data_IF_169461620496
#
_entry.id   IF_169461620496
#
_cell.length_a   1.000
_cell.length_b   1.000
_cell.length_c   1.000
_cell.angle_alpha   90.00
_cell.angle_beta   90.00
_cell.angle_gamma   90.00
#
_symmetry.space_group_name_H-M   'P 1'
#
loop_
_entity.id
_entity.type
_entity.pdbx_description
1 polymer ?
#
# COMPACT_ATOMS: atom_id res chain seq x y z
N UNK A 1 25.84 -9.82 -2.15
CA UNK A 1 24.85 -10.28 -0.96
C UNK A 1 24.42 -8.97 -0.61
N UNK A 2 23.13 -9.54 -0.27
CA UNK A 2 22.16 -8.19 0.67
C UNK A 2 22.10 -8.68 1.47
N UNK A 3 22.42 -8.12 2.85
CA UNK A 3 22.21 -8.77 4.50
C UNK A 3 21.30 -9.03 5.03
N UNK A 4 20.76 -10.16 5.66
CA UNK A 4 20.04 -11.26 5.78
C UNK A 4 19.25 -10.15 6.50
N UNK A 5 17.93 -10.63 6.84
CA UNK A 5 16.94 -9.91 7.43
C UNK A 5 17.20 -9.91 9.48
N UNK A 6 17.07 -8.45 9.83
CA UNK A 6 17.43 -8.88 11.35
C UNK A 6 15.40 -9.20 11.85
N UNK A 7 15.61 -10.36 12.79
CA UNK A 7 14.80 -11.53 12.84
C UNK A 7 14.05 -10.19 14.19
N UNK A 8 15.01 -9.46 14.96
CA UNK A 8 14.28 -8.42 15.81
C UNK A 8 13.96 -7.41 15.17
N UNK A 9 14.06 -6.73 13.99
CA UNK A 9 13.31 -5.65 13.27
C UNK A 9 12.04 -6.33 12.77
N UNK A 10 12.05 -7.41 12.28
CA UNK A 10 11.09 -7.77 11.78
C UNK A 10 9.68 -7.56 12.71
N UNK A 11 10.55 -8.68 14.30
CA UNK A 11 9.24 -8.62 14.91
C UNK A 11 8.66 -6.96 15.61
N UNK A 12 9.98 -5.96 15.75
CA UNK A 12 9.19 -4.90 16.31
C UNK A 12 8.42 -4.16 15.14
N UNK A 13 8.42 -4.18 13.91
CA UNK A 13 7.57 -3.84 12.75
C UNK A 13 6.36 -4.39 13.16
N UNK A 14 6.59 -6.11 13.09
CA UNK A 14 4.90 -6.35 13.41
C UNK A 14 4.18 -5.96 14.37
N UNK A 15 5.16 -5.86 16.08
CA UNK A 15 4.20 -5.11 17.21
C UNK A 15 4.09 -3.61 16.71
N UNK A 16 4.78 -3.26 16.14
CA UNK A 16 4.32 -1.94 15.76
C UNK A 16 3.15 -1.72 14.58
N UNK A 17 3.31 -2.27 13.65
CA UNK A 17 1.91 -2.42 12.70
C UNK A 17 0.51 -2.80 13.44
N UNK A 18 0.64 -3.91 14.34
CA UNK A 18 -0.40 -4.54 15.11
C UNK A 18 -0.87 -3.36 16.23
N UNK A 19 -0.21 -2.30 16.52
CA UNK A 19 -0.60 -1.26 17.67
C UNK A 19 -0.88 -0.55 16.69
N UNK A 20 -0.75 -0.11 15.46
CA UNK A 20 -1.23 1.02 14.25
C UNK A 20 -2.29 0.98 13.88
N UNK A 21 -2.98 -0.50 13.60
CA UNK A 21 -3.86 -1.47 12.61
C UNK A 21 -4.92 -1.05 14.31
N UNK A 22 -4.86 -1.34 15.75
CA UNK A 22 -5.56 -1.64 16.00
C UNK A 22 -5.90 -0.13 16.67
N UNK A 23 -5.04 0.87 16.68
CA UNK A 23 -5.05 2.39 16.80
C UNK A 23 -6.71 2.68 15.60
N UNK A 24 -5.83 2.84 14.39
CA UNK A 24 -7.00 2.66 12.98
C UNK A 24 -8.40 2.27 13.21
N UNK A 25 -8.81 1.38 13.73
CA UNK A 25 -9.69 0.58 14.19
C UNK A 25 -10.29 1.38 15.29
N UNK A 26 -10.23 2.53 15.94
CA UNK A 26 -10.43 3.25 17.12
C UNK A 26 -11.19 4.57 16.54
N UNK A 27 -12.65 4.57 16.28
CA UNK A 27 -13.01 5.62 15.42
C UNK A 27 -12.57 6.10 14.24
N UNK A 28 -12.32 5.03 13.33
CA UNK A 28 -12.66 5.67 12.12
C UNK A 28 -13.66 6.74 11.53
N UNK A 29 -12.72 7.17 10.13
CA UNK A 29 -13.93 8.08 9.72
C UNK A 29 -15.35 7.22 9.04
N UNK A 30 -15.24 6.51 8.39
CA UNK A 30 -15.95 5.44 7.48
C UNK A 30 -15.72 3.71 8.06
N UNK A 31 -16.39 3.01 8.71
CA UNK A 31 -16.15 1.78 8.94
C UNK A 31 -15.74 0.94 8.39
N UNK A 32 -16.77 1.03 6.86
CA UNK A 32 -17.04 -0.11 5.90
C UNK A 32 -15.81 0.43 4.91
N UNK A 33 -15.83 1.89 4.78
CA UNK A 33 -14.52 2.24 3.42
C UNK A 33 -12.71 1.74 4.47
N UNK A 34 -12.69 1.37 5.98
CA UNK A 34 -11.28 1.81 7.01
C UNK A 34 -11.45 -0.13 6.81
N UNK A 35 -11.98 -0.79 7.02
CA UNK A 35 -12.48 -2.59 6.48
C UNK A 35 -12.07 -2.51 5.18
N UNK A 36 -12.35 -1.83 3.79
CA UNK A 36 -11.91 -1.88 2.70
C UNK A 36 -10.48 -1.89 2.58
N UNK A 37 -9.71 -0.60 2.95
CA UNK A 37 -8.47 -0.03 3.00
C UNK A 37 -7.54 -0.51 3.50
N UNK A 38 -7.87 -1.09 4.66
CA UNK A 38 -7.08 -2.17 5.88
C UNK A 38 -6.75 -3.27 5.08
N UNK A 39 -7.06 -4.59 4.47
CA UNK A 39 -7.54 -5.59 3.76
C UNK A 39 -5.78 -5.77 2.98
N UNK A 40 -5.42 -4.92 2.10
CA UNK A 40 -4.30 -5.34 1.53
C UNK A 40 -3.31 -5.06 1.97
N UNK A 41 -3.22 -4.73 3.23
CA UNK A 41 -2.12 -4.08 4.29
C UNK A 41 -1.97 -5.58 4.91
N UNK A 42 -3.52 -5.65 5.42
CA UNK A 42 -3.62 -7.26 6.42
C UNK A 42 -2.57 -8.60 5.63
N UNK A 43 -3.05 -8.65 4.25
CA UNK A 43 -3.34 -9.77 3.00
C UNK A 43 -1.06 -9.47 3.11
N UNK A 44 -0.92 -8.33 3.14
CA UNK A 44 0.36 -8.20 2.64
C UNK A 44 1.27 -8.66 4.29
N UNK A 45 0.88 -8.49 4.93
CA UNK A 45 1.66 -8.85 6.57
C UNK A 45 1.94 -10.42 6.53
N UNK A 46 0.63 -10.85 6.29
CA UNK A 46 0.07 -12.15 6.57
C UNK A 46 0.97 -13.15 5.45
N UNK A 47 1.21 -12.72 4.36
CA UNK A 47 1.91 -13.10 2.94
C UNK A 47 3.13 -12.89 3.20
N UNK A 48 3.36 -12.30 3.89
CA UNK A 48 5.52 -12.05 4.27
C UNK A 48 5.26 -13.06 5.77
N UNK A 49 4.80 -13.22 6.53
CA UNK A 49 4.57 -14.30 7.56
C UNK A 49 4.43 -15.39 6.60
N UNK A 50 4.20 -15.90 6.02
CA UNK A 50 3.68 -17.31 5.25
C UNK A 50 4.99 -17.52 4.30
N UNK A 51 5.38 -16.64 3.79
CA UNK A 51 6.92 -16.92 3.13
C UNK A 51 8.12 -16.87 3.80
N UNK A 52 8.14 -16.36 4.82
CA UNK A 52 8.92 -16.23 5.71
C UNK A 52 10.13 -17.61 6.55
N UNK A 53 9.84 -18.41 6.22
CA UNK A 53 10.16 -19.69 6.41
C UNK A 53 10.93 -20.21 5.04
N UNK A 54 10.81 -20.10 3.82
CA UNK A 54 10.89 -20.12 2.33
C UNK A 54 12.28 -18.86 1.75
N UNK A 55 12.04 -18.00 2.02
CA UNK A 55 12.17 -16.46 1.85
C UNK A 55 12.14 -15.19 2.86
N UNK A 56 13.28 -14.89 3.76
CA UNK A 56 13.14 -13.98 4.56
C UNK A 56 13.74 -12.70 3.41
N UNK A 57 12.69 -11.77 3.71
CA UNK A 57 13.28 -10.53 2.29
C UNK A 57 14.36 -9.67 3.31
N UNK A 58 14.68 -8.84 3.08
CA UNK A 58 15.66 -7.67 3.56
C UNK A 58 14.94 -6.72 4.85
N UNK A 59 16.03 -6.35 5.38
CA UNK A 59 15.32 -4.98 6.44
C UNK A 59 14.59 -3.68 5.68
N UNK A 60 15.28 -3.45 4.26
CA UNK A 60 15.04 -2.54 3.30
C UNK A 60 13.75 -2.57 3.02
N UNK A 61 13.42 -3.71 2.39
CA UNK A 61 11.79 -4.03 2.05
C UNK A 61 10.70 -4.80 3.00
N UNK A 62 11.41 -5.10 4.22
CA UNK A 62 10.44 -5.12 5.63
C UNK A 62 10.13 -3.38 5.77
N UNK A 63 11.03 -2.88 5.41
CA UNK A 63 10.84 -0.90 6.35
C UNK A 63 9.75 -0.30 5.59
N UNK A 64 10.26 -0.93 4.15
CA UNK A 64 9.40 -0.21 2.90
C UNK A 64 7.76 -0.56 3.06
N UNK A 65 7.85 -2.15 3.22
CA UNK A 65 6.11 -2.70 3.25
C UNK A 65 5.24 -1.80 4.22
N UNK A 66 6.37 -1.98 5.65
CA UNK A 66 5.67 -1.45 6.66
C UNK A 66 5.37 -0.12 6.65
N UNK A 67 6.16 0.29 6.09
CA UNK A 67 5.24 2.06 5.16
C UNK A 67 4.33 2.30 4.72
N UNK A 68 4.68 1.27 3.47
CA UNK A 68 3.37 1.64 3.10
C UNK A 68 2.17 0.93 3.57
N UNK A 69 2.13 -0.51 4.59
CA UNK A 69 0.99 -0.37 5.42
C UNK A 69 0.60 0.50 6.44
N UNK A 70 1.71 1.88 7.10
CA UNK A 70 1.01 2.48 8.01
C UNK A 70 0.55 3.92 7.11
N UNK A 71 0.90 3.65 5.70
CA UNK A 71 -0.26 4.74 4.75
C UNK A 71 -1.29 4.53 4.62
N UNK A 72 -1.63 2.93 4.17
CA UNK A 72 -2.39 2.67 4.28
C UNK A 72 -3.61 2.30 5.09
N UNK A 73 -3.21 2.30 6.33
CA UNK A 73 -4.06 2.54 7.83
C UNK A 73 -4.44 4.12 8.59
N UNK A 74 -3.44 4.76 7.54
CA UNK A 74 -3.78 6.60 7.81
C UNK A 74 -5.00 6.82 7.38
N UNK A 75 -4.81 6.22 5.81
CA UNK A 75 -5.88 6.52 4.40
C UNK A 75 -7.05 5.76 5.10
N UNK A 76 -7.12 4.82 5.44
CA UNK A 76 -8.34 3.84 6.14
C UNK A 76 -9.18 4.47 7.55
N UNK A 77 -8.43 5.35 8.50
CA UNK A 77 -8.46 5.51 9.46
C UNK A 77 -9.51 7.29 9.36
N UNK A 78 -8.94 7.69 8.16
CA UNK A 78 -9.02 8.86 7.70
C UNK A 78 -10.50 9.38 6.32
N UNK A 79 -9.90 8.23 5.76
CA UNK A 79 -10.41 8.33 4.39
C UNK A 79 -9.53 9.07 3.66
N UNK A 80 -9.01 8.69 2.27
CA UNK A 80 -8.30 8.95 1.71
C UNK A 80 -8.30 10.85 1.21
N UNK A 81 -10.07 11.28 1.13
CA UNK A 81 -9.98 12.81 1.19
C UNK A 81 -10.27 13.71 2.38
N UNK A 82 -9.67 12.53 3.40
CA UNK A 82 -10.12 13.65 4.89
C UNK A 82 -8.89 13.52 5.64
N UNK A 83 -7.63 12.97 5.22
CA UNK A 83 -6.47 13.33 5.76
C UNK A 83 -5.87 14.60 6.50
N UNK A 84 -6.21 14.78 7.51
CA UNK A 84 -5.85 16.14 7.87
C UNK A 84 -4.69 17.18 7.96
N UNK A 85 -3.29 16.41 7.26
CA UNK A 85 -2.49 17.14 7.20
C UNK A 85 -2.75 17.46 5.70
N UNK A 86 -3.33 16.69 5.12
CA UNK A 86 -3.33 16.74 3.45
C UNK A 86 -4.61 18.33 3.43
N UNK A 87 -5.32 18.24 3.73
CA UNK A 87 -6.53 19.33 4.20
C UNK A 87 -5.92 20.28 4.37
N UNK A 88 -4.93 20.55 5.53
CA UNK A 88 -4.41 22.22 5.61
C UNK A 88 -3.76 22.43 4.66
N UNK A 89 -2.86 21.38 4.11
CA UNK A 89 -1.80 21.50 2.60
C UNK A 89 -2.88 22.50 1.52
N UNK A 90 -3.97 21.41 1.33
CA UNK A 90 -5.24 21.69 0.73
C UNK A 90 -5.46 23.66 0.42
N UNK A 91 -5.61 23.59 1.84
CA UNK A 91 -6.28 25.23 2.39
C UNK A 91 -5.29 26.16 2.05
N UNK A 92 -4.01 25.53 2.67
CA UNK A 92 -2.73 26.77 2.50
C UNK A 92 -2.12 27.27 1.07
N UNK A 93 -2.31 25.82 0.29
CA UNK A 93 -1.55 26.31 -1.01
C UNK A 93 -3.18 26.38 -2.27
N UNK A 94 -4.49 26.56 -1.61
CA UNK A 94 -5.36 26.83 -2.48
C UNK A 94 -5.71 25.77 -3.31
N UNK A 95 -5.38 24.07 -3.20
CA UNK A 95 -5.38 23.92 -3.84
C UNK A 95 -7.00 22.92 -4.02
N UNK A 96 -7.19 22.73 -5.18
CA UNK A 96 -8.90 22.00 -5.33
C UNK A 96 -9.19 20.76 -4.28
N UNK A 97 -8.54 19.89 -3.72
CA UNK A 97 -8.45 19.08 -3.44
C UNK A 97 -7.27 18.01 -2.12
N UNK A 98 -8.11 17.25 -1.69
CA UNK A 98 -6.99 16.64 -0.73
C UNK A 98 -6.02 15.23 -1.61
N UNK A 99 -4.37 15.41 -1.63
CA UNK A 99 -3.71 15.13 -2.05
C UNK A 99 -2.99 13.61 -1.81
N UNK A 100 -3.61 13.41 -0.82
CA UNK A 100 -3.10 12.55 0.02
C UNK A 100 -3.22 10.95 -0.79
N UNK A 101 -4.02 10.24 -1.55
CA UNK A 101 -3.99 9.14 -2.77
C UNK A 101 -2.76 9.01 -3.45
N UNK A 102 -2.07 10.36 -3.45
CA UNK A 102 -0.47 10.49 -4.71
C UNK A 102 0.23 10.05 -3.48
N UNK A 103 0.48 9.88 -2.71
CA UNK A 103 1.29 8.93 -1.54
C UNK A 103 1.19 7.52 -1.90
N UNK A 104 -0.31 7.03 -1.44
CA UNK A 104 -0.94 5.95 -1.99
C UNK A 104 -0.03 5.33 -3.01
N UNK A 105 -0.66 5.72 -4.16
CA UNK A 105 -0.17 5.21 -5.57
C UNK A 105 1.03 5.20 -6.09
N UNK A 106 2.19 6.57 -5.12
CA UNK A 106 3.65 6.20 -5.23
C UNK A 106 3.81 5.38 -4.38
N UNK A 107 3.66 5.30 -3.80
CA UNK A 107 4.12 3.79 -2.77
C UNK A 107 3.40 2.38 -3.42
N UNK A 108 2.56 2.11 -4.07
CA UNK A 108 1.60 0.65 -4.55
C UNK A 108 2.54 1.25 -5.61
N UNK A 109 3.25 2.14 -6.47
CA UNK A 109 4.21 1.56 -7.65
C UNK A 109 5.29 1.26 -7.50
N UNK A 110 5.77 1.78 -6.21
CA UNK A 110 7.71 1.59 -6.35
C UNK A 110 8.02 0.42 -4.74
N UNK A 111 7.19 0.27 -4.08
CA UNK A 111 7.16 -0.36 -3.02
C UNK A 111 7.29 -1.73 -3.51
N UNK A 112 5.74 -2.43 -4.45
CA UNK A 112 5.78 -3.79 -4.85
C UNK A 112 7.06 -4.38 -5.80
N UNK A 113 7.84 -3.01 -6.86
CA UNK A 113 8.66 -3.16 -7.63
C UNK A 113 9.66 -3.65 -6.85
N UNK A 114 10.44 -3.30 -5.51
CA UNK A 114 11.20 -3.32 -4.72
C UNK A 114 11.34 -4.96 -4.65
N UNK A 115 9.73 -5.31 -4.00
CA UNK A 115 9.62 -6.60 -3.28
C UNK A 115 9.25 -7.69 -4.17
N UNK A 116 8.92 -7.38 -5.63
CA UNK A 116 9.62 -8.38 -7.14
C UNK A 116 10.73 -8.22 -7.21
N UNK A 117 11.58 -7.01 -7.43
CA UNK A 117 13.30 -7.52 -7.59
C UNK A 117 13.61 -8.09 -6.73
N UNK A 118 13.54 -8.01 -5.28
CA UNK A 118 14.01 -8.70 -4.37
C UNK A 118 14.35 -10.63 -4.87
N UNK A 119 12.79 -10.76 -5.02
CA UNK A 119 12.23 -12.20 -4.96
C UNK A 119 13.51 -12.48 -6.27
N UNK A 120 13.11 -12.11 -7.75
CA UNK A 120 13.64 -12.40 -8.91
C UNK A 120 15.23 -12.40 -8.69
N UNK A 121 15.80 -11.79 -8.14
CA UNK A 121 17.37 -11.63 -8.08
C UNK A 121 17.99 -12.72 -6.96
N UNK A 122 17.05 -12.98 -5.80
CA UNK A 122 17.51 -13.88 -4.91
C UNK A 122 17.06 -15.05 -4.77
N UNK A 123 15.95 -15.43 -5.45
CA UNK A 123 15.87 -16.48 -6.20
C UNK A 123 16.15 -17.20 -7.55
N UNK A 124 17.25 -16.33 -8.16
CA UNK A 124 17.99 -16.72 -9.26
C UNK A 124 17.57 -16.86 -10.73
N UNK A 125 15.95 -15.90 -10.59
CA UNK A 125 15.48 -16.40 -11.82
C UNK A 125 15.51 -15.49 -13.01
N UNK A 126 16.37 -14.63 -12.82
CA UNK A 126 16.97 -13.35 -13.78
C UNK A 126 17.89 -12.88 -13.14
N UNK A 127 18.93 -13.20 -13.83
CA UNK A 127 20.43 -12.93 -13.89
C UNK A 127 21.04 -12.65 -14.79
N UNK A 128 22.23 -11.19 -14.46
CA UNK A 128 22.77 -10.90 -14.78
C UNK A 128 21.72 -10.14 -16.33
N UNK A 129 20.95 -9.87 -16.39
CA UNK A 129 20.24 -8.64 -17.49
C UNK A 129 19.11 -7.59 -16.74
N UNK A 130 19.83 -6.34 -16.26
CA UNK A 130 19.19 -5.59 -15.53
C UNK A 130 17.81 -4.86 -16.16
N UNK A 131 17.88 -4.62 -17.33
CA UNK A 131 16.87 -4.38 -18.44
C UNK A 131 15.75 -4.76 -18.01
N UNK A 132 15.75 -6.70 -18.16
CA UNK A 132 14.57 -7.15 -18.34
C UNK A 132 14.44 -7.62 -17.13
N UNK A 133 15.10 -7.19 -16.12
CA UNK A 133 14.94 -7.45 -14.30
C UNK A 133 13.85 -6.08 -14.60
N UNK A 134 14.26 -4.81 -14.99
CA UNK A 134 13.27 -3.82 -14.59
C UNK A 134 12.08 -3.78 -15.07
N UNK A 135 12.08 -4.03 -16.65
CA UNK A 135 10.92 -4.41 -16.91
C UNK A 135 10.36 -5.51 -16.49
N UNK A 136 10.53 -6.72 -16.36
CA UNK A 136 9.58 -7.86 -15.41
C UNK A 136 8.89 -7.16 -14.04
N UNK A 137 9.94 -6.55 -13.49
CA UNK A 137 9.43 -6.12 -11.91
C UNK A 137 8.30 -5.01 -12.40
N UNK A 138 8.26 -4.09 -13.23
CA UNK A 138 7.65 -3.02 -13.87
C UNK A 138 6.51 -3.68 -13.86
N UNK A 139 6.01 -4.00 -14.96
CA UNK A 139 4.95 -4.74 -15.10
C UNK A 139 4.45 -5.85 -14.34
N UNK A 140 5.54 -6.67 -13.39
CA UNK A 140 4.50 -7.38 -12.35
C UNK A 140 3.47 -6.45 -11.47
N UNK A 141 4.28 -5.36 -11.24
CA UNK A 141 3.54 -4.08 -10.19
C UNK A 141 2.16 -3.53 -10.70
N UNK A 142 2.61 -3.08 -12.77
CA UNK A 142 1.63 -2.72 -13.26
C UNK A 142 0.16 -3.30 -13.73
N UNK A 143 0.46 -4.45 -13.54
CA UNK A 143 -0.34 -5.59 -13.33
C UNK A 143 -1.00 -5.42 -12.34
N UNK A 144 -0.51 -5.84 -10.86
CA UNK A 144 -1.18 -6.02 -9.73
C UNK A 144 -1.69 -4.34 -9.09
N UNK A 145 -1.29 -3.21 -9.46
CA UNK A 145 -1.96 -2.23 -9.42
C UNK A 145 -3.44 -2.02 -10.44
N UNK A 146 -3.06 -2.67 -11.69
CA UNK A 146 -4.69 -2.49 -12.68
C UNK A 146 -5.70 -3.38 -11.28
N UNK A 147 -5.20 -4.47 -11.34
CA UNK A 147 -5.98 -5.52 -10.71
C UNK A 147 -6.65 -5.55 -8.99
N UNK A 148 -5.81 -4.18 -8.79
CA UNK A 148 -6.21 -3.58 -7.72
C UNK A 148 -7.10 -2.93 -7.87
N UNK A 149 -7.92 -1.57 -8.98
CA UNK A 149 -8.30 -0.48 -9.29
C UNK A 149 -9.83 -1.64 -10.17
N UNK A 150 -9.33 -2.22 -10.72
CA UNK A 150 -10.51 -3.35 -11.08
C UNK A 150 -11.67 -3.83 -9.43
N UNK A 151 -10.69 -4.04 -9.08
CA UNK A 151 -11.30 -4.75 -7.52
C UNK A 151 -12.15 -3.35 -6.85
N UNK A 152 -11.42 -2.14 -6.87
CA UNK A 152 -12.35 -1.12 -6.39
C UNK A 152 -13.34 -0.48 -7.18
N UNK A 153 -13.67 -0.72 -8.48
CA UNK A 153 -14.14 -0.53 -9.38
C UNK A 153 -15.69 -1.37 -9.44
N UNK A 154 -15.38 -2.84 -9.03
CA UNK A 154 -16.26 -3.94 -8.57
C UNK A 154 -16.88 -3.65 -7.04
N UNK A 155 -16.30 -3.58 -6.07
CA UNK A 155 -16.87 -2.70 -5.20
C UNK A 155 -17.91 -1.69 -5.31
N UNK A 156 -17.23 -0.88 -5.71
CA UNK A 156 -17.98 0.30 -6.27
C UNK A 156 -19.94 0.10 -6.98
N UNK A 157 -19.38 -0.51 -7.86
CA UNK A 157 -20.55 -1.23 -8.31
C UNK A 157 -21.40 -2.02 -7.85
N UNK A 158 -21.00 -3.03 -7.10
CA UNK A 158 -22.02 -3.82 -5.89
C UNK A 158 -22.29 -2.83 -4.67
N UNK A 159 -21.75 -1.89 -4.14
CA UNK A 159 -22.14 -1.33 -2.94
C UNK A 159 -23.04 0.26 -3.20
N UNK A 160 -22.72 0.71 -4.35
CA UNK A 160 -23.49 2.37 -4.42
C UNK A 160 -22.75 3.27 -3.50
N UNK A 161 -23.07 4.37 -2.81
CA UNK A 161 -22.58 5.65 -2.45
C UNK A 161 -21.45 5.46 -1.02
N UNK A 162 -21.76 3.91 -1.10
CA UNK A 162 -20.77 4.06 0.32
C UNK A 162 -19.27 3.47 -0.34
N UNK A 163 -19.42 3.41 -2.02
CA UNK A 163 -17.75 3.05 -2.45
C UNK A 163 -17.47 4.02 -3.43
N UNK A 164 -18.56 5.11 -3.57
CA UNK A 164 -17.82 6.60 -4.00
C UNK A 164 -16.91 7.17 -2.78
N UNK A 165 -16.84 7.12 -1.55
CA UNK A 165 -15.88 7.61 -0.27
C UNK A 165 -15.05 6.57 -0.71
N UNK A 166 -14.60 4.67 -1.31
CA UNK A 166 -13.83 4.05 -0.96
C UNK A 166 -13.11 4.77 -2.07
N UNK A 167 -13.65 4.98 -3.28
CA UNK A 167 -12.60 5.60 -4.35
C UNK A 167 -11.84 6.66 -4.34
N UNK A 168 -12.65 7.54 -2.99
CA UNK A 168 -11.39 8.61 -3.07
C UNK A 168 -12.01 9.79 -3.69
N UNK A 169 -13.01 10.14 -4.43
CA UNK A 169 -13.38 10.80 -5.54
C UNK A 169 -14.02 11.87 -4.52
N UNK A 170 -13.18 13.25 -5.68
CA UNK A 170 -13.60 14.35 -4.95
C UNK A 170 -13.97 15.13 -5.87
N UNK A 171 -14.77 14.97 -6.74
CA UNK A 171 -15.54 15.88 -8.01
C UNK A 171 -14.73 16.13 -8.83
N UNK A 172 -13.20 16.03 -9.38
CA UNK A 172 -12.26 16.04 -9.88
C UNK A 172 -12.03 14.86 -11.11
N UNK A 173 -11.74 15.53 -12.26
CA UNK A 173 -11.61 14.84 -13.43
C UNK A 173 -10.69 13.80 -13.31
N UNK A 174 -9.20 14.19 -13.02
CA UNK A 174 -8.34 13.11 -12.23
C UNK A 174 -8.74 12.61 -11.05
N UNK A 175 -9.38 12.24 -10.26
CA UNK A 175 -10.07 10.98 -9.71
C UNK A 175 -9.36 10.01 -10.24
N UNK A 176 -8.81 9.05 -8.99
CA UNK A 176 -8.27 7.97 -9.86
C UNK A 176 -9.01 6.60 -10.24
N UNK A 177 -8.36 6.45 -11.40
CA UNK A 177 -8.77 4.98 -11.78
C UNK A 177 -7.07 4.09 -12.41
#
# INVERSE_FOLDING_TARGET
>A
MLPPASRRLAILLLLAFSIILVRSSINPHDQFVWFLEILPAVIGVFAMIFVSPHFQFTNLVQLLVFIHCVILLIGAHYTYAEVPFFNRLRDVFHMQRNNYDKIGHFAQGFIPVLIVREILIRRAIIQARPLLLAFICVSITLSFSAEYELIEWAVAEATGEAADAFLGTQGYIWDTQ
#
